data_IF_587017994712
#
_entry.id   IF_587017994712
#
_cell.length_a   1.000
_cell.length_b   1.000
_cell.length_c   1.000
_cell.angle_alpha   90.00
_cell.angle_beta   90.00
_cell.angle_gamma   90.00
#
_symmetry.space_group_name_H-M   'P 1'
#
loop_
_entity.id
_entity.type
_entity.pdbx_description
1 polymer ?
#
# COMPACT_ATOMS: atom_id res chain seq x y z
N UNK A 1 7.53 16.40 -8.56
CA UNK A 1 7.53 14.58 -8.71
C UNK A 1 8.66 15.11 -7.20
N UNK A 2 8.49 14.71 -6.08
CA UNK A 2 9.33 14.10 -4.75
C UNK A 2 10.62 13.17 -5.57
N UNK A 3 9.85 11.78 -5.81
CA UNK A 3 10.85 10.84 -6.09
C UNK A 3 11.31 11.34 -7.59
N UNK A 4 12.81 10.87 -7.03
CA UNK A 4 13.40 10.65 -8.94
C UNK A 4 13.43 9.32 -9.81
N UNK A 5 13.89 9.33 -10.34
CA UNK A 5 13.76 8.09 -11.67
C UNK A 5 13.98 6.98 -11.10
N UNK A 6 15.09 6.68 -10.21
CA UNK A 6 15.49 5.75 -9.32
C UNK A 6 14.38 5.35 -8.52
N UNK A 7 13.99 6.00 -7.68
CA UNK A 7 13.37 5.93 -6.58
C UNK A 7 11.71 5.31 -7.26
N UNK A 8 11.23 5.78 -8.55
CA UNK A 8 10.20 5.20 -9.23
C UNK A 8 10.40 3.76 -9.83
N UNK A 9 11.58 3.45 -10.85
CA UNK A 9 11.79 2.36 -10.97
C UNK A 9 11.75 1.84 -10.20
N UNK A 10 12.37 1.79 -8.92
CA UNK A 10 12.46 0.70 -7.50
C UNK A 10 11.12 0.15 -6.87
N UNK A 11 10.72 1.52 -7.07
CA UNK A 11 8.50 1.26 -6.70
C UNK A 11 7.90 0.23 -7.48
N UNK A 12 8.82 0.62 -8.87
CA UNK A 12 8.15 -0.33 -10.11
C UNK A 12 8.36 -1.51 -9.64
N UNK A 13 9.59 -2.19 -9.39
CA UNK A 13 9.89 -3.18 -9.24
C UNK A 13 9.17 -4.22 -8.03
N UNK A 14 9.22 -3.23 -7.30
CA UNK A 14 8.75 -4.12 -5.82
C UNK A 14 7.24 -4.24 -6.24
N UNK A 15 6.42 -3.53 -6.96
CA UNK A 15 5.17 -3.83 -7.56
C UNK A 15 5.25 -5.10 -8.81
N UNK A 16 6.22 -5.18 -8.90
CA UNK A 16 6.67 -6.54 -9.73
C UNK A 16 6.82 -7.51 -8.93
N UNK A 17 7.54 -7.93 -8.38
CA UNK A 17 7.97 -8.61 -6.97
C UNK A 17 6.69 -8.97 -6.17
N UNK A 18 5.59 -8.84 -6.21
CA UNK A 18 4.20 -9.36 -4.90
C UNK A 18 3.08 -9.48 -6.14
N UNK A 19 2.21 -10.57 -5.48
CA UNK A 19 1.04 -10.93 -6.01
C UNK A 19 -0.04 -9.87 -5.43
N UNK A 20 -0.22 -8.90 -4.68
CA UNK A 20 -1.13 -7.95 -4.51
C UNK A 20 -0.84 -7.06 -4.44
N UNK A 21 -1.02 -5.29 -4.93
CA UNK A 21 -1.06 -4.59 -4.40
C UNK A 21 -2.06 -3.51 -3.52
N UNK A 22 -1.64 -3.06 -2.52
CA UNK A 22 -2.97 -2.16 -1.84
C UNK A 22 -2.91 -0.63 -1.32
N UNK A 23 -3.89 0.34 -1.53
CA UNK A 23 -3.75 1.79 -0.75
C UNK A 23 -5.28 2.02 -0.16
N UNK A 24 -5.47 2.81 0.71
CA UNK A 24 -6.29 3.10 1.26
C UNK A 24 -7.95 3.79 0.42
N UNK A 25 -8.87 4.06 0.60
CA UNK A 25 -9.77 4.43 -0.32
C UNK A 25 -9.50 5.85 -0.80
N UNK A 26 -9.06 6.68 0.39
CA UNK A 26 -8.50 8.41 -0.01
C UNK A 26 -7.77 8.59 -0.76
N UNK A 27 -6.50 7.68 -0.94
CA UNK A 27 -5.96 7.89 -2.02
C UNK A 27 -6.30 6.88 -3.28
N UNK A 28 -7.33 6.31 -3.03
CA UNK A 28 -7.87 6.01 -4.68
C UNK A 28 -9.13 7.07 -5.34
N UNK A 29 -9.32 7.65 -4.17
CA UNK A 29 -10.16 9.50 -4.92
C UNK A 29 -9.33 10.61 -4.98
N UNK A 30 -8.37 10.71 -4.18
CA UNK A 30 -7.76 11.73 -4.43
C UNK A 30 -7.08 11.87 -5.59
N UNK A 31 -5.84 10.51 -5.89
CA UNK A 31 -4.80 10.60 -6.58
C UNK A 31 -4.95 9.31 -7.78
N UNK A 32 -6.48 8.43 -8.12
CA UNK A 32 -6.72 8.04 -8.62
C UNK A 32 -5.72 7.15 -8.91
N UNK A 33 -4.63 6.48 -8.94
CA UNK A 33 -3.55 5.50 -9.32
C UNK A 33 -3.54 4.55 -9.90
N UNK A 34 -2.92 4.18 -10.87
CA UNK A 34 -2.93 3.21 -11.99
C UNK A 34 -2.89 1.66 -11.37
N UNK A 35 -1.77 1.78 -9.72
CA UNK A 35 -1.32 0.60 -9.56
C UNK A 35 -0.82 -0.50 -10.36
N UNK A 36 -0.40 -0.13 -11.59
CA UNK A 36 0.47 -0.93 -12.77
C UNK A 36 1.71 -1.01 -12.50
N UNK A 37 2.42 -2.28 -13.18
CA UNK A 37 3.58 -1.93 -13.37
C UNK A 37 4.26 -1.58 -14.51
N UNK A 38 5.15 -0.33 -14.70
CA UNK A 38 5.65 0.15 -16.02
C UNK A 38 6.89 0.55 -15.77
N UNK A 39 7.45 1.40 -16.94
CA UNK A 39 8.63 1.65 -16.52
C UNK A 39 9.91 0.48 -16.62
N UNK A 40 9.47 -0.72 -16.50
CA UNK A 40 10.58 -1.95 -16.09
C UNK A 40 10.08 -2.83 -16.92
N UNK A 41 11.27 -3.42 -17.06
CA UNK A 41 11.56 -4.89 -18.80
C UNK A 41 11.04 -5.72 -17.76
N UNK A 42 10.05 -5.94 -17.41
CA UNK A 42 9.32 -7.02 -16.45
C UNK A 42 7.91 -7.63 -16.82
N UNK A 43 7.77 -8.84 -17.88
CA UNK A 43 6.52 -9.28 -18.56
C UNK A 43 5.43 -9.78 -17.75
N UNK A 44 4.17 -9.53 -17.65
CA UNK A 44 2.97 -10.12 -16.97
C UNK A 44 3.29 -10.18 -15.54
N UNK A 45 3.70 -8.58 -14.71
CA UNK A 45 3.64 -9.40 -13.42
C UNK A 45 2.90 -7.74 -12.50
N UNK A 46 1.61 -7.40 -13.21
CA UNK A 46 0.56 -6.75 -12.75
C UNK A 46 0.15 -7.60 -11.57
N UNK A 47 0.30 -6.92 -10.20
CA UNK A 47 -0.35 -7.41 -9.02
C UNK A 47 -1.89 -7.42 -8.63
N UNK A 48 -2.55 -8.65 -8.26
CA UNK A 48 -3.86 -7.93 -8.36
C UNK A 48 -4.25 -6.42 -6.79
N UNK A 49 -4.98 -5.40 -7.24
CA UNK A 49 -5.66 -4.00 -6.84
C UNK A 49 -6.37 -4.60 -5.76
N UNK A 50 -6.04 -3.80 -5.07
CA UNK A 50 -6.94 -3.84 -3.22
C UNK A 50 -6.74 -2.49 -3.22
N UNK A 51 -7.96 -2.29 -2.87
CA UNK A 51 -8.71 -0.71 -2.14
C UNK A 51 -9.10 -1.18 -0.38
N UNK A 52 -8.43 -0.46 0.46
CA UNK A 52 -9.46 -0.77 2.12
C UNK A 52 -10.04 0.37 1.50
N UNK A 53 -11.30 -0.19 1.78
CA UNK A 53 -12.44 0.52 1.36
C UNK A 53 -12.77 1.55 2.92
N UNK A 54 -13.12 0.48 3.63
CA UNK A 54 -14.14 0.52 4.88
C UNK A 54 -15.57 0.43 4.95
N UNK A 55 -16.03 1.15 6.00
CA UNK A 55 -17.56 1.39 6.11
C UNK A 55 -18.40 2.23 5.51
N UNK A 56 -18.05 2.97 4.10
CA UNK A 56 -18.63 3.91 3.56
C UNK A 56 -19.43 3.24 2.44
N UNK A 57 -20.91 3.27 2.85
CA UNK A 57 -21.84 2.38 1.87
C UNK A 57 -21.60 3.08 0.26
N UNK A 58 -21.18 4.36 0.25
CA UNK A 58 -21.62 4.83 -1.40
C UNK A 58 -20.10 4.03 -1.96
N UNK A 59 -20.43 3.36 -2.49
CA UNK A 59 -19.54 2.14 -3.43
C UNK A 59 -19.51 1.56 -4.78
N UNK A 60 -20.99 1.60 -5.19
CA UNK A 60 -21.46 1.05 -6.17
C UNK A 60 -20.70 1.94 -7.35
N UNK A 61 -20.63 3.37 -7.59
CA UNK A 61 -20.44 4.19 -9.12
C UNK A 61 -18.55 3.67 -8.81
N UNK A 62 -17.78 3.24 -7.62
CA UNK A 62 -16.56 2.73 -7.72
C UNK A 62 -16.28 1.70 -8.16
N UNK A 63 -17.43 0.83 -8.08
CA UNK A 63 -16.90 -0.96 -8.39
C UNK A 63 -17.13 -0.45 -9.75
N UNK A 64 -18.82 -0.02 -9.85
CA UNK A 64 -18.40 0.25 -11.47
C UNK A 64 -17.02 0.69 -12.46
N UNK A 65 -16.57 1.93 -12.05
CA UNK A 65 -15.44 2.59 -12.68
C UNK A 65 -14.24 1.87 -12.80
N UNK A 66 -13.85 0.61 -11.81
CA UNK A 66 -12.70 0.12 -11.51
C UNK A 66 -12.87 -1.67 -11.06
N UNK A 67 -13.77 -2.17 -12.18
CA UNK A 67 -13.94 -3.73 -12.23
C UNK A 67 -12.40 -4.11 -11.92
N UNK A 68 -11.45 -3.93 -11.92
CA UNK A 68 -10.05 -4.45 -11.95
C UNK A 68 -9.48 -4.50 -10.37
N UNK A 69 -10.41 -4.18 -9.49
CA UNK A 69 -9.99 -3.44 -8.17
C UNK A 69 -10.74 -4.21 -7.33
N UNK A 70 -10.19 -5.15 -6.43
CA UNK A 70 -10.88 -5.63 -4.82
C UNK A 70 -10.76 -4.32 -3.74
N UNK A 71 -12.65 -4.07 -3.57
CA UNK A 71 -12.77 -3.41 -2.44
C UNK A 71 -12.77 -4.57 -1.00
N UNK A 72 -12.19 -3.51 -0.34
CA UNK A 72 -12.15 -4.56 1.41
C UNK A 72 -13.09 -3.82 2.42
N UNK A 73 -14.09 -4.08 2.57
CA UNK A 73 -15.28 -3.31 2.93
C UNK A 73 -15.52 -3.66 4.65
N UNK A 74 -16.19 -3.01 5.22
CA UNK A 74 -16.47 -3.80 6.62
C UNK A 74 -18.22 -3.81 6.63
N UNK A 75 -18.48 -4.09 5.50
CA UNK A 75 -20.24 -4.50 5.52
C UNK A 75 -20.48 -5.47 3.88
N UNK A 76 -21.80 -6.01 4.04
CA UNK A 76 -21.54 -7.34 3.24
C UNK A 76 -22.04 -6.09 1.97
N UNK A 77 -22.06 -6.84 0.19
CA UNK A 77 -22.15 -6.34 -0.78
C UNK A 77 -22.15 -7.59 -1.73
N UNK A 78 -23.27 -7.47 -2.75
CA UNK A 78 -23.84 -8.39 -3.97
C UNK A 78 -22.38 -8.23 -4.84
N UNK A 79 -21.73 -7.49 -5.27
CA UNK A 79 -20.30 -7.58 -5.82
C UNK A 79 -19.50 -8.36 -5.61
N UNK A 80 -19.01 -9.21 -6.57
CA UNK A 80 -18.04 -10.53 -6.15
C UNK A 80 -16.52 -9.76 -6.28
N UNK A 81 -16.09 -8.59 -6.60
CA UNK A 81 -15.04 -7.74 -6.46
C UNK A 81 -15.08 -7.16 -5.19
N UNK A 82 -16.38 -7.63 -4.04
CA UNK A 82 -16.29 -6.66 -2.86
C UNK A 82 -15.89 -7.73 -1.67
N UNK A 83 -15.34 -7.39 -0.78
CA UNK A 83 -14.51 -8.48 0.26
C UNK A 83 -15.01 -8.03 1.52
N UNK A 84 -15.66 -8.55 2.42
CA UNK A 84 -16.49 -7.66 3.51
C UNK A 84 -15.17 -8.31 4.42
N UNK A 85 -14.64 -7.66 5.49
CA UNK A 85 -13.96 -7.56 6.54
C UNK A 85 -14.68 -6.61 7.30
N UNK A 86 -15.85 -7.99 8.15
CA UNK A 86 -16.31 -7.39 9.39
C UNK A 86 -16.04 -7.66 10.73
N UNK A 87 -14.47 -8.26 10.38
CA UNK A 87 -14.06 -8.64 11.98
C UNK A 87 -13.33 -8.20 12.46
N UNK A 88 -13.14 -7.96 14.11
CA UNK A 88 -12.55 -6.65 14.59
C UNK A 88 -10.56 -7.13 14.25
N UNK A 89 -10.66 -8.38 14.02
CA UNK A 89 -9.25 -8.66 13.93
C UNK A 89 -8.99 -9.22 12.31
N UNK A 90 -8.93 -8.00 11.77
CA UNK A 90 -7.93 -8.39 10.33
C UNK A 90 -7.49 -9.64 10.33
N UNK A 91 -7.93 -10.34 9.63
CA UNK A 91 -6.89 -11.87 9.43
C UNK A 91 -6.69 -11.49 7.64
N UNK A 92 -5.21 -11.21 7.92
CA UNK A 92 -4.58 -11.07 6.76
C UNK A 92 -4.55 -12.81 5.60
N UNK A 93 -4.35 -13.91 6.37
CA UNK A 93 -4.42 -14.88 5.83
C UNK A 93 -5.73 -15.09 5.43
N UNK A 94 -6.53 -14.52 5.90
CA UNK A 94 -8.15 -14.96 5.00
C UNK A 94 -8.39 -14.23 3.92
N UNK A 95 -7.45 -12.41 3.93
CA UNK A 95 -7.72 -12.14 2.57
C UNK A 95 -6.49 -12.72 1.64
N UNK A 96 -5.19 -13.51 1.78
CA UNK A 96 -4.44 -13.82 1.07
C UNK A 96 -5.03 -15.33 -0.01
N UNK A 97 -6.03 -16.00 1.23
CA UNK A 97 -6.16 -17.02 0.81
C UNK A 97 -7.19 -17.14 -0.09
N UNK A 98 -8.47 -15.46 -0.07
CA UNK A 98 -9.56 -15.48 -0.55
C UNK A 98 -9.45 -15.26 -2.31
N UNK A 99 -7.80 -14.31 -1.97
CA UNK A 99 -7.38 -14.14 -3.35
C UNK A 99 -6.33 -14.44 -4.05
N UNK A 100 -6.12 -15.75 -3.45
CA UNK A 100 -4.79 -16.64 -3.58
C UNK A 100 -3.17 -16.11 -4.11
N UNK A 101 -3.34 -15.13 -2.92
CA UNK A 101 -2.02 -14.39 -2.57
C UNK A 101 -0.78 -14.82 -1.88
N UNK A 102 0.06 -14.68 -1.64
CA UNK A 102 1.59 -14.94 -0.93
C UNK A 102 2.09 -13.57 -0.59
N UNK A 103 1.88 -12.21 -1.08
CA UNK A 103 2.64 -11.71 -1.04
C UNK A 103 1.74 -9.88 -1.14
N UNK A 104 2.20 -9.01 -0.17
CA UNK A 104 0.84 -7.92 -0.62
C UNK A 104 2.36 -6.81 -0.45
N UNK A 105 2.08 -6.13 -1.34
CA UNK A 105 2.59 -4.29 -0.87
C UNK A 105 1.87 -3.18 -0.87
N UNK A 106 1.41 -2.74 0.12
CA UNK A 106 0.78 -1.53 0.94
C UNK A 106 1.72 -0.14 0.65
N UNK A 107 0.72 0.58 -0.64
CA UNK A 107 1.41 1.73 -0.95
C UNK A 107 1.31 3.09 -0.54
N UNK A 108 0.01 3.24 0.50
CA UNK A 108 -0.52 4.25 0.42
C UNK A 108 -1.85 4.29 1.52
N UNK A 109 -2.07 5.69 2.11
CA UNK A 109 -3.23 5.66 2.95
C UNK A 109 -2.39 6.01 4.41
N UNK A 110 -2.19 7.27 5.43
CA UNK A 110 -1.78 7.37 6.38
C UNK A 110 -2.24 6.55 7.34
N UNK A 111 -3.75 6.47 7.00
CA UNK A 111 -4.36 5.62 7.96
C UNK A 111 -3.90 3.44 8.20
N UNK A 112 -3.85 3.47 6.91
CA UNK A 112 -3.78 2.06 6.47
C UNK A 112 -2.04 1.54 6.81
N UNK A 113 -1.19 2.62 6.68
CA UNK A 113 0.46 2.34 7.22
C UNK A 113 0.35 2.71 8.94
N UNK A 114 -0.28 3.74 9.68
CA UNK A 114 -0.52 3.26 10.95
C UNK A 114 -0.93 2.38 11.19
N UNK A 115 -2.30 1.43 11.02
CA UNK A 115 -2.76 0.43 11.56
C UNK A 115 -2.17 -0.76 11.33
N UNK A 116 -0.73 -0.95 10.37
CA UNK A 116 -0.38 -2.16 10.30
C UNK A 116 1.01 -1.96 10.68
N UNK A 117 1.97 -0.70 11.09
CA UNK A 117 2.84 -0.77 11.95
C UNK A 117 2.81 -0.52 13.53
N UNK A 118 1.29 0.06 13.67
CA UNK A 118 0.91 -0.25 15.26
C UNK A 118 0.53 -1.44 15.42
N UNK A 119 0.46 -3.03 15.13
CA UNK A 119 0.02 -4.14 15.15
C UNK A 119 1.41 -5.14 14.18
N UNK A 120 2.40 -4.51 14.04
CA UNK A 120 3.25 -5.27 13.56
C UNK A 120 3.07 -6.27 12.45
N UNK A 121 2.35 -5.45 11.75
CA UNK A 121 1.94 -6.20 10.64
C UNK A 121 2.74 -6.38 9.21
N UNK A 122 3.87 -5.56 9.10
CA UNK A 122 4.87 -5.83 7.83
C UNK A 122 6.23 -6.53 8.11
N UNK A 123 6.11 -7.50 7.20
CA UNK A 123 7.61 -7.69 7.18
C UNK A 123 8.52 -7.08 6.90
N UNK A 124 8.15 -6.29 6.19
CA UNK A 124 9.31 -5.34 5.48
C UNK A 124 8.76 -3.76 5.58
N UNK A 125 9.15 -2.84 5.52
CA UNK A 125 9.02 -1.61 4.99
C UNK A 125 9.85 -0.69 4.40
N UNK A 126 9.63 -0.28 3.07
CA UNK A 126 10.58 0.76 2.49
C UNK A 126 10.54 1.84 2.62
N UNK A 127 11.27 2.80 3.27
CA UNK A 127 10.88 4.28 3.65
C UNK A 127 11.79 5.16 1.97
N UNK A 128 11.13 5.80 1.46
CA UNK A 128 11.88 6.76 0.71
C UNK A 128 12.07 8.03 1.26
N UNK A 129 12.48 8.99 1.32
CA UNK A 129 12.86 10.15 1.59
C UNK A 129 13.89 10.30 0.54
N UNK A 130 13.09 12.21 0.26
CA UNK A 130 13.57 13.06 -0.40
C UNK A 130 14.12 14.08 0.77
N UNK A 131 15.36 14.71 -0.63
CA UNK A 131 15.74 15.75 0.26
C UNK A 131 15.01 17.09 -0.35
N UNK A 132 14.05 17.16 -1.16
CA UNK A 132 13.48 18.28 -1.29
C UNK A 132 12.12 17.93 -0.84
N UNK A 133 11.81 19.39 0.04
CA UNK A 133 10.74 19.57 0.79
C UNK A 133 9.98 20.41 0.31
N UNK A 134 8.49 19.56 0.73
CA UNK A 134 7.32 20.18 -0.24
C UNK A 134 7.03 20.97 1.03
N UNK A 135 6.26 22.60 0.45
CA UNK A 135 5.87 22.94 1.47
C UNK A 135 4.00 23.14 1.89
N UNK A 136 3.87 21.86 0.94
CA UNK A 136 2.49 21.56 0.89
C UNK A 136 2.02 20.52 0.59
N UNK A 137 0.73 19.90 1.72
CA UNK A 137 0.81 18.41 1.29
C UNK A 137 0.39 17.78 2.75
N UNK A 138 0.04 16.23 2.41
CA UNK A 138 -0.29 15.48 3.69
C UNK A 138 0.96 14.81 4.47
N UNK A 139 1.54 15.53 5.66
CA UNK A 139 2.37 14.76 6.43
C UNK A 139 2.53 13.34 6.75
N UNK A 140 3.15 12.62 6.80
CA UNK A 140 3.37 11.52 7.25
C UNK A 140 3.18 11.37 8.21
N UNK A 141 2.69 10.45 9.30
CA UNK A 141 1.93 10.41 10.80
C UNK A 141 2.73 9.98 11.37
N UNK A 142 3.16 10.67 12.33
CA UNK A 142 4.00 10.64 13.44
C UNK A 142 3.86 9.65 14.57
N UNK A 143 2.60 9.17 14.19
CA UNK A 143 2.59 7.84 14.88
C UNK A 143 3.03 6.62 14.44
N UNK A 144 2.71 6.53 13.25
CA UNK A 144 4.06 5.53 12.14
C UNK A 144 5.47 5.92 12.31
N UNK A 145 6.01 7.29 12.36
CA UNK A 145 7.02 7.22 12.54
C UNK A 145 7.60 6.64 14.21
N UNK A 146 6.53 6.56 14.88
CA UNK A 146 6.85 6.44 16.55
C UNK A 146 6.69 4.71 16.59
N UNK A 147 5.99 4.62 15.62
CA UNK A 147 6.00 2.67 15.43
C UNK A 147 6.72 1.71 15.07
N UNK A 148 7.21 2.40 13.63
CA UNK A 148 8.48 2.39 13.28
C UNK A 148 9.93 2.18 13.97
N UNK A 149 10.06 3.32 14.78
CA UNK A 149 11.07 3.66 15.64
C UNK A 149 10.70 2.21 16.71
N UNK A 150 9.81 1.91 17.29
CA UNK A 150 9.55 0.93 18.70
C UNK A 150 9.34 -0.53 18.06
N UNK A 151 8.92 -0.41 17.12
CA UNK A 151 8.35 -1.94 16.82
C UNK A 151 9.61 -2.48 14.99
N UNK A 152 10.02 -1.37 14.50
CA UNK A 152 10.95 -2.14 13.57
C UNK A 152 12.49 -1.76 13.44
N UNK A 153 13.41 -2.71 13.44
CA UNK A 153 14.80 -2.32 13.14
C UNK A 153 15.18 -1.82 11.39
N UNK A 154 16.32 -0.82 11.68
CA UNK A 154 16.79 -0.72 10.14
C UNK A 154 17.41 -1.88 9.64
N UNK A 155 17.76 -2.50 8.18
CA UNK A 155 18.38 -3.59 8.08
C UNK A 155 19.40 -2.92 6.94
N UNK A 156 18.61 -1.85 6.06
CA UNK A 156 19.80 -1.45 4.80
C UNK A 156 19.37 0.18 4.85
N UNK A 157 20.07 1.00 4.34
CA UNK A 157 20.41 2.55 3.95
C UNK A 157 20.62 2.64 2.41
N UNK A 158 20.35 3.10 1.39
CA UNK A 158 20.41 3.20 0.24
C UNK A 158 20.79 4.70 -0.18
N UNK A 159 21.46 5.15 -0.51
CA UNK A 159 21.48 6.51 -1.29
C UNK A 159 20.98 6.36 -3.17
N UNK A 160 20.24 7.12 -3.64
CA UNK A 160 19.48 7.58 -4.51
C UNK A 160 19.29 8.45 -5.29
N UNK A 161 20.73 8.67 -5.47
CA UNK A 161 20.92 10.45 -5.89
C UNK A 161 20.28 11.44 -4.99
N UNK A 162 19.59 12.27 -4.69
CA UNK A 162 18.51 13.21 -4.11
C UNK A 162 17.42 12.55 -2.99
N UNK A 163 17.60 11.15 -3.06
CA UNK A 163 16.86 10.44 -2.45
C UNK A 163 17.63 9.18 -1.29
N UNK A 164 16.76 9.02 -0.48
CA UNK A 164 17.02 7.49 0.00
C UNK A 164 16.59 6.73 0.46
N UNK A 165 16.35 5.46 0.42
CA UNK A 165 15.87 4.41 0.97
C UNK A 165 16.19 3.60 1.67
N UNK A 166 15.48 3.55 2.99
CA UNK A 166 15.80 2.93 4.31
C UNK A 166 14.81 1.82 3.93
N UNK A 167 15.19 0.39 4.50
CA UNK A 167 14.42 -0.58 4.75
C UNK A 167 14.65 -1.02 6.33
N UNK A 168 13.14 -1.77 6.74
CA UNK A 168 12.85 -2.13 8.15
C UNK A 168 12.58 -2.73 8.15
N UNK A 169 12.46 -3.62 9.27
CA UNK A 169 11.85 -5.35 9.24
C UNK A 169 11.44 -5.13 10.87
N UNK A 170 10.72 -6.04 11.54
CA UNK A 170 10.20 -6.16 12.36
C UNK A 170 11.37 -6.59 13.40
N UNK A 171 11.02 -6.35 14.49
CA UNK A 171 11.96 -6.89 15.88
C UNK A 171 11.58 -7.97 16.63
#
# INVERSE_FOLDING_TARGET
>A
YISNDISLALTHILRASVDGIAIGKNTLLIDSPKLDVRNVNIQDSNPIKIVFWGADPNIDSHISKHSDIYFLTSFTHKADNVIPIIDVNFDLNKLFKNLNINSLLIEGGNYIHKYFTANALYDKFYWFKSTNNIHSGIKFSDEVIESLKNKYKPINKFLLKDNQLTTYTCM
#
